data_IF_204738520632
#
_entry.id   IF_204738520632
#
_cell.length_a   1.000
_cell.length_b   1.000
_cell.length_c   1.000
_cell.angle_alpha   90.00
_cell.angle_beta   90.00
_cell.angle_gamma   90.00
#
_symmetry.space_group_name_H-M   'P 1'
#
loop_
_entity.id
_entity.type
_entity.pdbx_description
1 polymer ?
2 branched ?
3 non-polymer ?
4 non-polymer ?
5 non-polymer ?
6 water ?
#
# COMPACT_ATOMS: atom_id res chain seq x y z
C UNK A 1 10.72 1.14 30.81
N UNK A 2 9.42 1.49 30.95
CA UNK A 2 8.76 2.81 30.92
C UNK A 2 9.14 3.62 29.69
N UNK A 3 8.82 3.06 28.52
CA UNK A 3 9.24 3.66 27.26
C UNK A 3 8.30 4.79 26.84
N UNK A 4 6.99 4.58 26.97
CA UNK A 4 6.05 5.60 26.56
C UNK A 4 5.06 5.95 27.64
N UNK A 5 3.91 6.49 27.26
CA UNK A 5 2.84 6.80 28.18
C UNK A 5 1.57 6.12 27.67
N UNK A 6 0.97 5.30 28.52
CA UNK A 6 -0.26 4.61 28.18
C UNK A 6 -1.47 5.43 28.58
N UNK A 7 -2.56 5.23 27.84
CA UNK A 7 -3.84 5.75 28.21
C UNK A 7 -4.91 4.94 27.51
N UNK A 8 -6.18 5.26 27.77
CA UNK A 8 -7.26 4.64 26.98
C UNK A 8 -7.18 5.10 25.54
N UNK A 9 -6.97 4.15 24.64
CA UNK A 9 -6.96 4.32 23.18
C UNK A 9 -5.70 4.97 22.64
N UNK A 10 -4.59 4.97 23.38
CA UNK A 10 -3.37 5.52 22.79
C UNK A 10 -2.14 4.99 23.50
N UNK A 11 -1.02 5.09 22.81
CA UNK A 11 0.30 4.86 23.38
C UNK A 11 1.23 5.93 22.78
N UNK A 12 1.55 6.94 23.57
CA UNK A 12 2.50 7.98 23.16
C UNK A 12 3.90 7.44 23.40
N UNK A 13 4.72 7.27 22.35
CA UNK A 13 6.07 6.73 22.56
C UNK A 13 7.00 7.76 23.21
N UNK A 14 6.67 8.18 24.43
CA UNK A 14 7.49 9.16 25.12
C UNK A 14 7.22 9.04 26.62
N UNK A 15 8.29 9.11 27.41
CA UNK A 15 8.16 8.93 28.84
C UNK A 15 7.54 10.17 29.49
N UNK A 16 6.73 9.93 30.54
CA UNK A 16 6.03 11.01 31.23
C UNK A 16 6.64 11.34 32.59
N UNK A 17 7.93 11.00 32.80
CA UNK A 17 8.55 11.33 34.08
C UNK A 17 8.64 12.83 34.30
N UNK A 18 8.70 13.61 33.23
CA UNK A 18 8.68 15.07 33.34
C UNK A 18 7.27 15.63 33.48
N UNK A 19 6.25 14.83 33.19
CA UNK A 19 4.88 15.32 33.34
C UNK A 19 4.32 16.09 32.15
N UNK A 20 4.99 16.05 31.00
CA UNK A 20 4.59 16.89 29.87
C UNK A 20 3.75 16.15 28.84
N UNK A 21 3.63 14.83 28.92
CA UNK A 21 2.89 14.08 27.92
C UNK A 21 1.40 14.40 28.03
N UNK A 22 0.75 14.51 26.87
CA UNK A 22 -0.69 14.75 26.78
C UNK A 22 -1.32 13.73 25.84
N UNK A 23 -2.61 13.51 26.02
CA UNK A 23 -3.36 12.65 25.11
C UNK A 23 -3.20 13.13 23.67
N UNK A 24 -2.87 12.23 22.73
CA UNK A 24 -2.78 12.64 21.32
C UNK A 24 -4.11 13.04 20.71
N UNK A 25 -5.21 12.94 21.45
CA UNK A 25 -6.51 13.43 21.02
C UNK A 25 -6.83 14.82 21.55
N UNK A 26 -5.94 15.42 22.36
CA UNK A 26 -6.30 16.63 23.11
C UNK A 26 -5.32 17.79 22.96
N UNK A 27 -4.05 17.50 22.73
CA UNK A 27 -3.05 18.57 22.77
C UNK A 27 -1.88 18.20 21.88
N UNK A 28 -1.15 19.20 21.37
CA UNK A 28 -0.09 18.90 20.39
C UNK A 28 1.09 18.16 21.02
N UNK A 29 1.66 17.24 20.25
CA UNK A 29 2.72 16.35 20.72
C UNK A 29 4.11 16.91 20.43
N UNK A 30 4.33 18.18 20.80
CA UNK A 30 5.57 18.84 20.44
C UNK A 30 6.78 18.38 21.27
N UNK A 31 6.62 17.37 22.12
CA UNK A 31 7.76 16.72 22.75
C UNK A 31 8.26 15.51 21.96
N UNK A 32 7.45 15.01 21.03
CA UNK A 32 7.90 13.98 20.10
C UNK A 32 8.76 14.57 18.99
N UNK A 33 8.49 15.82 18.60
CA UNK A 33 9.14 16.44 17.47
C UNK A 33 8.87 17.93 17.52
N UNK A 34 9.81 18.71 16.98
CA UNK A 34 9.65 20.14 16.90
C UNK A 34 8.48 20.50 15.98
N UNK A 35 7.88 21.68 16.17
CA UNK A 35 6.80 22.11 15.26
C UNK A 35 7.19 22.07 13.78
N UNK A 36 8.41 22.51 13.45
CA UNK A 36 8.85 22.49 12.05
C UNK A 36 8.90 21.07 11.49
N UNK A 37 9.10 20.06 12.33
CA UNK A 37 9.07 18.68 11.83
C UNK A 37 7.64 18.21 11.57
N UNK A 38 6.68 18.68 12.35
CA UNK A 38 5.28 18.44 12.01
C UNK A 38 4.92 19.13 10.70
N UNK A 39 5.47 20.33 10.46
CA UNK A 39 5.22 21.01 9.19
C UNK A 39 5.84 20.23 8.04
N UNK A 40 7.01 19.64 8.25
CA UNK A 40 7.63 18.82 7.21
C UNK A 40 6.82 17.56 6.95
N UNK A 41 6.26 16.95 8.00
CA UNK A 41 5.27 15.90 7.78
C UNK A 41 4.12 16.41 6.92
N UNK A 42 3.67 17.64 7.18
CA UNK A 42 2.60 18.22 6.37
C UNK A 42 3.05 18.42 4.94
N UNK A 43 4.26 18.95 4.74
CA UNK A 43 4.78 19.15 3.40
C UNK A 43 4.90 17.84 2.64
N UNK A 44 5.33 16.78 3.34
CA UNK A 44 5.37 15.46 2.73
C UNK A 44 3.99 15.00 2.31
N UNK A 45 2.98 15.19 3.18
CA UNK A 45 1.62 14.83 2.80
C UNK A 45 1.15 15.64 1.62
N UNK A 46 1.49 16.93 1.58
CA UNK A 46 1.09 17.77 0.45
C UNK A 46 1.71 17.26 -0.86
N UNK A 47 2.97 16.85 -0.80
CA UNK A 47 3.63 16.30 -2.00
C UNK A 47 2.88 15.06 -2.50
N UNK A 48 2.56 14.15 -1.58
CA UNK A 48 1.85 12.93 -1.95
C UNK A 48 0.46 13.24 -2.50
N UNK A 49 -0.21 14.25 -1.96
CA UNK A 49 -1.53 14.62 -2.46
C UNK A 49 -1.42 15.18 -3.87
N UNK A 50 -0.50 16.14 -4.07
CA UNK A 50 -0.41 16.81 -5.35
C UNK A 50 0.06 15.88 -6.47
N UNK A 51 0.80 14.83 -6.13
CA UNK A 51 1.21 13.85 -7.14
C UNK A 51 0.27 12.66 -7.21
N UNK A 52 -0.22 12.20 -6.05
CA UNK A 52 -1.11 11.07 -5.94
C UNK A 52 -2.48 11.23 -6.53
N UNK A 53 -3.15 12.35 -6.25
CA UNK A 53 -4.49 12.53 -6.79
C UNK A 53 -4.50 12.60 -8.32
N UNK A 54 -3.74 13.49 -8.98
CA UNK A 54 -3.86 13.57 -10.44
C UNK A 54 -3.54 12.27 -11.15
N UNK A 55 -2.45 11.61 -10.77
CA UNK A 55 -2.05 10.38 -11.44
C UNK A 55 -3.14 9.31 -11.30
N UNK A 56 -3.70 9.15 -10.11
CA UNK A 56 -4.69 8.08 -9.93
C UNK A 56 -6.06 8.47 -10.48
N UNK A 57 -6.44 9.74 -10.36
CA UNK A 57 -7.71 10.16 -10.96
C UNK A 57 -7.64 10.12 -12.47
N UNK A 58 -6.51 10.54 -13.06
CA UNK A 58 -6.35 10.49 -14.50
C UNK A 58 -6.44 9.07 -15.02
N UNK A 59 -5.99 8.08 -14.24
CA UNK A 59 -6.14 6.69 -14.63
C UNK A 59 -7.62 6.32 -14.78
N UNK A 60 -8.44 6.71 -13.81
CA UNK A 60 -9.87 6.45 -13.93
C UNK A 60 -10.48 7.26 -15.06
N UNK A 61 -9.93 8.44 -15.33
CA UNK A 61 -10.54 9.34 -16.31
C UNK A 61 -10.28 8.88 -17.73
N UNK A 62 -9.03 8.51 -18.04
CA UNK A 62 -8.71 8.09 -19.40
C UNK A 62 -9.37 6.76 -19.74
N UNK A 63 -9.72 5.95 -18.74
CA UNK A 63 -10.45 4.71 -19.04
C UNK A 63 -11.86 5.02 -19.51
N UNK A 64 -12.43 6.13 -19.07
CA UNK A 64 -13.76 6.53 -19.51
C UNK A 64 -13.75 6.98 -20.97
N UNK A 65 -12.65 7.58 -21.43
CA UNK A 65 -12.58 8.18 -22.76
C UNK A 65 -12.07 7.23 -23.84
N UNK A 66 -11.46 6.11 -23.48
CA UNK A 66 -10.80 5.24 -24.44
C UNK A 66 -11.36 3.82 -24.32
N UNK A 67 -12.07 3.37 -25.36
CA UNK A 67 -12.79 2.11 -25.29
C UNK A 67 -11.84 0.91 -25.12
N UNK A 68 -10.64 0.97 -25.71
CA UNK A 68 -9.77 -0.19 -25.71
C UNK A 68 -9.11 -0.43 -24.35
N UNK A 69 -9.15 0.53 -23.42
CA UNK A 69 -8.67 0.30 -22.08
C UNK A 69 -9.62 -0.56 -21.24
N UNK A 70 -10.91 -0.58 -21.57
CA UNK A 70 -11.90 -1.29 -20.76
C UNK A 70 -11.93 -2.77 -21.12
N UNK A 71 -10.78 -3.42 -20.94
CA UNK A 71 -10.62 -4.86 -21.08
C UNK A 71 -10.55 -5.51 -19.70
N UNK A 72 -10.98 -6.78 -19.59
CA UNK A 72 -11.01 -7.42 -18.26
C UNK A 72 -9.67 -7.45 -17.55
N UNK A 73 -8.56 -7.63 -18.27
CA UNK A 73 -7.24 -7.64 -17.67
C UNK A 73 -6.84 -6.29 -17.06
N UNK A 74 -7.54 -5.21 -17.40
CA UNK A 74 -7.25 -3.90 -16.84
C UNK A 74 -8.11 -3.54 -15.63
N UNK A 75 -9.11 -4.37 -15.31
CA UNK A 75 -9.99 -4.05 -14.18
C UNK A 75 -9.19 -3.92 -12.88
N UNK A 76 -8.21 -4.81 -12.66
CA UNK A 76 -7.46 -4.78 -11.42
C UNK A 76 -6.62 -3.50 -11.33
N UNK A 77 -6.23 -2.93 -12.47
CA UNK A 77 -5.48 -1.68 -12.45
C UNK A 77 -6.37 -0.51 -12.04
N UNK A 78 -7.63 -0.51 -12.49
CA UNK A 78 -8.57 0.50 -12.00
C UNK A 78 -8.81 0.34 -10.51
N UNK A 79 -8.91 -0.91 -10.05
CA UNK A 79 -9.01 -1.17 -8.63
C UNK A 79 -7.82 -0.58 -7.87
N UNK A 80 -6.61 -0.75 -8.43
CA UNK A 80 -5.42 -0.16 -7.84
C UNK A 80 -5.55 1.36 -7.73
N UNK A 81 -6.04 2.01 -8.80
CA UNK A 81 -6.16 3.46 -8.78
C UNK A 81 -7.13 3.92 -7.69
N UNK A 82 -8.25 3.21 -7.54
CA UNK A 82 -9.21 3.55 -6.49
C UNK A 82 -8.58 3.36 -5.10
N UNK A 83 -7.80 2.28 -4.93
CA UNK A 83 -7.18 2.04 -3.63
C UNK A 83 -6.25 3.18 -3.24
N UNK A 84 -5.45 3.67 -4.19
CA UNK A 84 -4.56 4.78 -3.92
C UNK A 84 -5.32 6.05 -3.58
N UNK A 85 -6.51 6.23 -4.16
CA UNK A 85 -7.35 7.37 -3.81
C UNK A 85 -7.89 7.24 -2.38
N UNK A 86 -8.18 6.02 -1.93
CA UNK A 86 -8.48 5.80 -0.53
C UNK A 86 -7.31 6.21 0.36
N UNK A 87 -6.08 5.91 -0.04
CA UNK A 87 -4.93 6.35 0.73
C UNK A 87 -4.76 7.86 0.65
N UNK A 88 -5.02 8.46 -0.53
CA UNK A 88 -4.83 9.90 -0.70
C UNK A 88 -5.84 10.67 0.15
N UNK A 89 -7.12 10.27 0.13
CA UNK A 89 -8.17 10.98 0.84
C UNK A 89 -8.46 10.42 2.23
N UNK A 90 -8.24 9.14 2.49
CA UNK A 90 -8.46 8.63 3.84
C UNK A 90 -7.29 8.85 4.76
N UNK A 91 -6.08 9.00 4.21
CA UNK A 91 -4.89 9.09 5.02
C UNK A 91 -4.09 10.36 4.85
N UNK A 92 -3.67 10.65 3.61
CA UNK A 92 -2.73 11.77 3.39
C UNK A 92 -3.40 13.11 3.72
N UNK A 93 -4.65 13.29 3.30
CA UNK A 93 -5.30 14.59 3.49
C UNK A 93 -5.68 14.83 4.94
N UNK A 94 -6.18 13.79 5.63
CA UNK A 94 -6.42 13.90 7.07
C UNK A 94 -5.12 14.17 7.82
N UNK A 95 -4.03 13.50 7.42
CA UNK A 95 -2.77 13.65 8.14
C UNK A 95 -2.17 15.03 7.90
N UNK A 96 -2.32 15.57 6.69
CA UNK A 96 -1.91 16.96 6.45
C UNK A 96 -2.65 17.91 7.39
N UNK A 97 -3.92 17.63 7.67
CA UNK A 97 -4.71 18.51 8.52
C UNK A 97 -4.35 18.34 9.99
N UNK A 98 -4.17 17.11 10.46
CA UNK A 98 -3.83 16.88 11.87
C UNK A 98 -2.41 17.30 12.17
N UNK A 99 -1.47 17.03 11.27
CA UNK A 99 -0.07 17.41 11.51
C UNK A 99 0.08 18.91 11.74
N UNK A 100 -0.75 19.73 11.09
CA UNK A 100 -0.68 21.16 11.29
C UNK A 100 -1.28 21.59 12.62
N UNK A 101 -1.97 20.68 13.32
CA UNK A 101 -2.36 20.88 14.70
C UNK A 101 -1.38 20.28 15.69
N UNK A 102 -0.59 19.29 15.28
CA UNK A 102 0.34 18.63 16.18
C UNK A 102 -0.23 17.46 16.94
N UNK A 103 -1.44 17.03 16.60
CA UNK A 103 -2.07 15.86 17.23
C UNK A 103 -3.31 15.48 16.43
N UNK A 104 -3.89 14.34 16.80
CA UNK A 104 -5.04 13.80 16.08
C UNK A 104 -6.31 14.47 16.61
N UNK A 105 -6.75 15.54 15.94
CA UNK A 105 -7.82 16.39 16.45
C UNK A 105 -9.20 15.78 16.28
N UNK A 106 -9.32 14.58 15.71
CA UNK A 106 -10.63 14.01 15.42
C UNK A 106 -11.11 13.02 16.48
N UNK A 107 -10.33 12.81 17.53
CA UNK A 107 -10.74 11.94 18.61
C UNK A 107 -10.65 10.46 18.28
N UNK A 108 -10.95 9.61 19.25
CA UNK A 108 -10.84 8.16 19.01
C UNK A 108 -11.75 7.63 17.93
N UNK A 109 -12.95 8.19 17.79
CA UNK A 109 -13.85 7.75 16.71
C UNK A 109 -13.26 8.05 15.35
N UNK A 110 -12.73 9.27 15.16
CA UNK A 110 -12.06 9.59 13.90
C UNK A 110 -10.81 8.75 13.70
N UNK A 111 -10.21 8.27 14.80
CA UNK A 111 -9.05 7.42 14.71
C UNK A 111 -9.39 6.08 14.06
N UNK A 112 -10.55 5.52 14.41
CA UNK A 112 -11.01 4.29 13.78
C UNK A 112 -11.37 4.51 12.31
N UNK A 113 -12.00 5.65 12.01
CA UNK A 113 -12.35 5.96 10.64
C UNK A 113 -11.11 6.17 9.77
N UNK A 114 -10.22 7.08 10.19
CA UNK A 114 -9.00 7.33 9.43
C UNK A 114 -8.13 6.09 9.38
N UNK A 115 -8.07 5.33 10.48
CA UNK A 115 -7.31 4.10 10.48
C UNK A 115 -7.88 3.07 9.53
N UNK A 116 -9.20 2.88 9.55
CA UNK A 116 -9.82 1.87 8.69
C UNK A 116 -9.60 2.17 7.21
N UNK A 117 -9.95 3.39 6.78
CA UNK A 117 -9.90 3.69 5.35
C UNK A 117 -8.47 3.77 4.82
N UNK A 118 -7.53 4.28 5.63
CA UNK A 118 -6.15 4.30 5.19
C UNK A 118 -5.57 2.89 5.13
N UNK A 119 -5.93 2.03 6.09
CA UNK A 119 -5.49 0.65 6.04
C UNK A 119 -6.19 -0.10 4.91
N UNK A 120 -7.48 0.20 4.68
CA UNK A 120 -8.21 -0.43 3.59
C UNK A 120 -7.58 -0.09 2.24
N UNK A 121 -7.25 1.19 2.04
CA UNK A 121 -6.64 1.60 0.78
C UNK A 121 -5.34 0.89 0.50
N UNK A 122 -4.45 0.83 1.50
CA UNK A 122 -3.17 0.16 1.29
C UNK A 122 -3.33 -1.34 1.09
N UNK A 123 -4.32 -1.94 1.74
CA UNK A 123 -4.54 -3.38 1.58
C UNK A 123 -5.09 -3.70 0.19
N UNK A 124 -6.05 -2.92 -0.30
CA UNK A 124 -6.58 -3.16 -1.64
C UNK A 124 -5.47 -3.03 -2.67
N UNK A 125 -4.57 -2.05 -2.50
CA UNK A 125 -3.46 -1.91 -3.43
C UNK A 125 -2.53 -3.12 -3.39
N UNK A 126 -2.15 -3.55 -2.18
CA UNK A 126 -1.29 -4.71 -2.02
C UNK A 126 -1.86 -5.93 -2.74
N UNK A 127 -3.13 -6.23 -2.50
CA UNK A 127 -3.72 -7.41 -3.08
C UNK A 127 -4.08 -7.24 -4.55
N UNK A 128 -4.21 -5.99 -5.02
CA UNK A 128 -4.33 -5.77 -6.45
C UNK A 128 -3.05 -6.19 -7.17
N UNK A 129 -1.89 -5.85 -6.61
CA UNK A 129 -0.62 -6.29 -7.18
C UNK A 129 -0.50 -7.80 -7.13
N UNK A 130 -1.01 -8.43 -6.06
CA UNK A 130 -0.99 -9.88 -5.98
C UNK A 130 -1.91 -10.49 -7.03
N UNK A 131 -3.12 -9.94 -7.17
CA UNK A 131 -4.08 -10.49 -8.12
C UNK A 131 -3.59 -10.29 -9.56
N UNK A 132 -3.04 -9.11 -9.86
CA UNK A 132 -2.51 -8.87 -11.19
C UNK A 132 -1.41 -9.87 -11.53
N UNK A 133 -0.56 -10.20 -10.57
CA UNK A 133 0.48 -11.21 -10.80
C UNK A 133 -0.13 -12.57 -11.09
N UNK A 134 -1.18 -12.93 -10.34
CA UNK A 134 -1.84 -14.21 -10.55
C UNK A 134 -2.50 -14.26 -11.92
N UNK A 135 -3.18 -13.19 -12.31
CA UNK A 135 -3.87 -13.17 -13.60
C UNK A 135 -2.87 -13.32 -14.75
N UNK A 136 -1.79 -12.53 -14.72
CA UNK A 136 -0.78 -12.63 -15.77
C UNK A 136 -0.13 -14.02 -15.80
N UNK A 137 0.02 -14.66 -14.63
CA UNK A 137 0.55 -16.02 -14.61
C UNK A 137 -0.39 -16.99 -15.28
N UNK A 138 -1.69 -16.83 -15.06
CA UNK A 138 -2.68 -17.74 -15.65
C UNK A 138 -2.73 -17.58 -17.16
N UNK A 139 -2.71 -16.34 -17.64
CA UNK A 139 -2.85 -16.08 -19.08
C UNK A 139 -1.62 -16.57 -19.84
N UNK A 140 -0.44 -16.41 -19.27
CA UNK A 140 0.80 -16.74 -19.99
C UNK A 140 1.19 -18.20 -19.79
N UNK A 141 1.28 -18.65 -18.54
CA UNK A 141 1.75 -20.01 -18.26
C UNK A 141 0.68 -21.06 -18.51
N UNK A 142 -0.59 -20.66 -18.70
CA UNK A 142 -1.71 -21.54 -19.00
C UNK A 142 -1.70 -22.80 -18.13
N UNK A 143 -1.87 -22.68 -16.81
CA UNK A 143 -1.90 -23.88 -15.96
C UNK A 143 -3.23 -24.62 -15.98
N UNK A 144 -4.27 -24.02 -16.55
CA UNK A 144 -5.56 -24.68 -16.72
C UNK A 144 -5.79 -24.87 -18.22
N UNK A 145 -6.07 -26.11 -18.62
CA UNK A 145 -6.01 -26.46 -20.04
C UNK A 145 -7.16 -25.86 -20.83
N UNK A 146 -8.36 -25.86 -20.28
CA UNK A 146 -9.55 -25.38 -20.99
C UNK A 146 -10.03 -24.04 -20.44
N UNK A 147 -9.12 -23.11 -20.20
CA UNK A 147 -9.44 -21.88 -19.49
C UNK A 147 -9.28 -20.66 -20.39
N UNK A 148 -10.22 -19.72 -20.25
CA UNK A 148 -10.17 -18.43 -20.93
C UNK A 148 -10.56 -17.35 -19.93
N UNK A 149 -9.66 -16.40 -19.70
CA UNK A 149 -9.87 -15.36 -18.69
C UNK A 149 -10.81 -14.30 -19.23
N UNK A 150 -11.97 -14.13 -18.58
CA UNK A 150 -12.99 -13.22 -19.06
C UNK A 150 -13.47 -12.20 -18.06
N UNK A 151 -14.61 -11.56 -18.38
CA UNK A 151 -15.13 -10.49 -17.54
C UNK A 151 -15.48 -10.99 -16.14
N UNK A 152 -16.13 -12.15 -16.05
CA UNK A 152 -16.53 -12.67 -14.74
C UNK A 152 -15.33 -13.00 -13.87
N UNK A 153 -14.24 -13.50 -14.49
CA UNK A 153 -13.05 -13.83 -13.71
C UNK A 153 -12.39 -12.59 -13.14
N UNK A 154 -12.34 -11.50 -13.92
CA UNK A 154 -11.71 -10.28 -13.45
C UNK A 154 -12.50 -9.63 -12.33
N UNK A 155 -13.83 -9.70 -12.40
CA UNK A 155 -14.68 -9.22 -11.31
C UNK A 155 -14.42 -10.04 -10.05
N UNK A 156 -14.32 -11.36 -10.22
CA UNK A 156 -13.97 -12.23 -9.10
C UNK A 156 -12.67 -11.81 -8.44
N UNK A 157 -11.66 -11.46 -9.25
CA UNK A 157 -10.38 -11.05 -8.68
C UNK A 157 -10.46 -9.74 -7.92
N UNK A 158 -11.25 -8.79 -8.43
CA UNK A 158 -11.39 -7.50 -7.75
C UNK A 158 -12.10 -7.68 -6.42
N UNK A 159 -13.25 -8.37 -6.42
CA UNK A 159 -13.95 -8.66 -5.18
C UNK A 159 -13.06 -9.37 -4.18
N UNK A 160 -12.12 -10.18 -4.67
CA UNK A 160 -11.20 -10.89 -3.78
C UNK A 160 -10.33 -9.91 -3.00
N UNK A 161 -9.85 -8.85 -3.66
CA UNK A 161 -9.03 -7.86 -2.96
C UNK A 161 -9.81 -7.17 -1.85
N UNK A 162 -11.08 -6.83 -2.12
CA UNK A 162 -11.91 -6.18 -1.10
C UNK A 162 -12.11 -7.08 0.10
N UNK A 163 -12.30 -8.38 -0.15
CA UNK A 163 -12.47 -9.33 0.95
C UNK A 163 -11.18 -9.43 1.76
N UNK A 164 -10.04 -9.55 1.08
CA UNK A 164 -8.76 -9.60 1.79
C UNK A 164 -8.48 -8.30 2.51
N UNK A 165 -8.85 -7.17 1.90
CA UNK A 165 -8.63 -5.89 2.57
C UNK A 165 -9.51 -5.75 3.80
N UNK A 166 -10.76 -6.22 3.72
CA UNK A 166 -11.66 -6.10 4.86
C UNK A 166 -11.22 -7.01 6.00
N UNK A 167 -10.73 -8.21 5.69
CA UNK A 167 -10.34 -9.11 6.76
C UNK A 167 -9.06 -8.68 7.46
N UNK A 168 -8.38 -7.64 6.98
CA UNK A 168 -7.32 -6.99 7.72
C UNK A 168 -7.78 -5.72 8.42
N UNK A 169 -8.55 -4.88 7.74
CA UNK A 169 -8.91 -3.56 8.25
C UNK A 169 -10.08 -3.60 9.22
N UNK A 170 -10.94 -4.60 9.15
CA UNK A 170 -12.15 -4.66 9.95
C UNK A 170 -11.99 -5.28 11.35
N UNK A 171 -11.15 -6.30 11.55
CA UNK A 171 -11.01 -6.88 12.90
C UNK A 171 -10.66 -5.84 13.97
N UNK A 172 -9.74 -4.90 13.71
CA UNK A 172 -9.46 -3.88 14.74
C UNK A 172 -10.67 -3.05 15.12
N UNK A 173 -11.71 -3.01 14.28
CA UNK A 173 -12.94 -2.33 14.64
C UNK A 173 -13.74 -3.08 15.68
N UNK A 174 -13.51 -4.39 15.83
CA UNK A 174 -14.45 -5.23 16.58
C UNK A 174 -13.77 -6.12 17.61
N UNK A 175 -12.49 -5.88 17.89
CA UNK A 175 -11.90 -6.56 19.03
C UNK A 175 -10.61 -7.33 18.84
N UNK A 176 -10.14 -7.50 17.61
CA UNK A 176 -8.86 -8.15 17.34
C UNK A 176 -7.88 -7.07 16.92
N UNK A 177 -6.87 -6.82 17.77
CA UNK A 177 -6.01 -5.65 17.67
C UNK A 177 -6.84 -4.38 17.82
N UNK A 178 -6.29 -3.24 17.41
CA UNK A 178 -7.00 -1.98 17.60
C UNK A 178 -6.32 -0.90 16.77
N UNK A 179 -7.04 0.21 16.62
CA UNK A 179 -6.57 1.38 15.91
C UNK A 179 -6.20 2.45 16.94
N UNK A 180 -4.96 2.95 16.86
CA UNK A 180 -4.48 4.01 17.74
C UNK A 180 -3.61 4.96 16.94
N UNK A 181 -3.43 6.19 17.44
CA UNK A 181 -2.41 7.07 16.85
C UNK A 181 -1.06 6.39 16.89
N UNK A 182 -0.26 6.62 15.85
CA UNK A 182 1.05 6.00 15.72
C UNK A 182 2.06 7.07 15.31
N UNK A 183 3.33 6.75 15.55
CA UNK A 183 4.39 7.68 15.16
C UNK A 183 4.24 9.00 15.87
N UNK A 184 4.17 10.07 15.07
CA UNK A 184 4.01 11.40 15.64
C UNK A 184 2.59 11.68 16.11
N UNK A 185 1.74 10.65 16.11
CA UNK A 185 0.41 10.68 16.70
C UNK A 185 -0.57 11.51 15.90
N UNK A 186 -0.26 11.78 14.64
CA UNK A 186 -1.13 12.55 13.77
C UNK A 186 -1.94 11.68 12.82
N UNK A 187 -1.58 10.41 12.68
CA UNK A 187 -2.37 9.47 11.90
C UNK A 187 -2.53 8.20 12.71
N UNK A 188 -3.47 7.35 12.27
CA UNK A 188 -3.93 6.21 13.05
C UNK A 188 -3.73 4.94 12.24
N UNK A 189 -3.41 3.85 12.93
CA UNK A 189 -3.20 2.59 12.28
C UNK A 189 -3.24 1.42 13.25
N UNK A 190 -2.91 0.23 12.72
CA UNK A 190 -2.92 -0.98 13.52
C UNK A 190 -1.89 -0.86 14.64
N UNK A 191 -2.26 -1.36 15.81
CA UNK A 191 -1.38 -1.28 16.98
C UNK A 191 -0.37 -2.42 16.91
N UNK A 192 0.80 -2.13 16.35
CA UNK A 192 1.97 -3.00 16.46
C UNK A 192 2.90 -2.58 17.59
N UNK A 193 2.48 -1.63 18.43
CA UNK A 193 3.38 -0.96 19.36
C UNK A 193 3.16 -1.36 20.81
N UNK A 194 2.00 -1.92 21.16
CA UNK A 194 1.68 -2.41 22.49
C UNK A 194 1.13 -3.82 22.39
N UNK A 195 1.32 -4.63 23.43
CA UNK A 195 0.76 -6.00 23.42
C UNK A 195 -0.59 -6.07 24.10
N UNK A 196 -1.52 -5.20 23.72
CA UNK A 196 -2.84 -5.09 24.35
C UNK A 196 -3.53 -6.44 24.45
N UNK A 197 -3.52 -7.04 25.65
CA UNK A 197 -4.09 -8.37 25.82
C UNK A 197 -5.61 -8.36 25.65
N UNK A 198 -6.26 -7.24 25.95
CA UNK A 198 -7.71 -7.17 25.83
C UNK A 198 -8.18 -7.37 24.40
N UNK A 199 -7.31 -7.13 23.41
CA UNK A 199 -7.66 -7.30 22.01
C UNK A 199 -6.79 -8.35 21.32
N UNK A 200 -5.98 -9.09 22.08
CA UNK A 200 -5.10 -10.14 21.54
C UNK A 200 -4.24 -9.63 20.39
N UNK A 201 -3.46 -8.58 20.69
CA UNK A 201 -2.62 -7.95 19.68
C UNK A 201 -1.57 -8.93 19.14
N UNK A 202 -1.01 -9.76 20.00
CA UNK A 202 0.07 -10.65 19.60
C UNK A 202 -0.34 -11.53 18.42
N UNK A 203 -1.50 -12.19 18.55
CA UNK A 203 -1.94 -13.10 17.52
C UNK A 203 -2.29 -12.38 16.22
N UNK A 204 -2.78 -11.14 16.31
CA UNK A 204 -3.08 -10.38 15.10
C UNK A 204 -1.81 -9.98 14.35
N UNK A 205 -0.74 -9.66 15.08
CA UNK A 205 0.53 -9.35 14.45
C UNK A 205 1.07 -10.57 13.71
N UNK A 206 0.97 -11.76 14.33
CA UNK A 206 1.33 -12.99 13.64
C UNK A 206 0.49 -13.18 12.40
N UNK A 207 -0.83 -12.98 12.53
CA UNK A 207 -1.72 -13.16 11.39
C UNK A 207 -1.41 -12.15 10.28
N UNK A 208 -1.15 -10.89 10.65
CA UNK A 208 -0.73 -9.90 9.65
C UNK A 208 0.57 -10.34 8.98
N UNK A 209 1.51 -10.86 9.76
CA UNK A 209 2.81 -11.24 9.23
C UNK A 209 2.70 -12.38 8.24
N UNK A 210 1.91 -13.41 8.57
CA UNK A 210 1.83 -14.58 7.71
C UNK A 210 1.01 -14.28 6.47
N UNK A 211 -0.22 -13.79 6.67
CA UNK A 211 -1.19 -13.69 5.58
C UNK A 211 -0.97 -12.43 4.73
N UNK A 212 -0.67 -11.29 5.34
CA UNK A 212 -0.63 -10.02 4.62
C UNK A 212 0.78 -9.52 4.37
N UNK A 213 1.78 -10.38 4.54
CA UNK A 213 3.16 -9.95 4.35
C UNK A 213 3.99 -11.05 3.70
N UNK A 214 3.97 -12.25 4.27
CA UNK A 214 4.74 -13.36 3.71
C UNK A 214 4.08 -13.88 2.45
N UNK A 215 2.79 -14.20 2.53
CA UNK A 215 2.09 -14.80 1.39
C UNK A 215 2.08 -13.90 0.17
N UNK A 216 1.78 -12.59 0.26
CA UNK A 216 1.84 -11.76 -0.96
C UNK A 216 3.20 -11.79 -1.64
N UNK A 217 4.29 -11.84 -0.88
CA UNK A 217 5.61 -11.88 -1.49
C UNK A 217 5.85 -13.20 -2.25
N UNK A 218 5.42 -14.32 -1.65
CA UNK A 218 5.63 -15.61 -2.28
C UNK A 218 4.83 -15.72 -3.58
N UNK A 219 3.56 -15.29 -3.55
CA UNK A 219 2.71 -15.38 -4.72
C UNK A 219 3.26 -14.51 -5.85
N UNK A 220 3.66 -13.29 -5.54
CA UNK A 220 4.21 -12.40 -6.55
C UNK A 220 5.49 -12.99 -7.14
N UNK A 221 6.33 -13.58 -6.28
CA UNK A 221 7.58 -14.14 -6.77
C UNK A 221 7.35 -15.40 -7.60
N UNK A 222 6.44 -16.27 -7.16
CA UNK A 222 6.18 -17.50 -7.91
C UNK A 222 5.59 -17.19 -9.28
N UNK A 223 4.52 -16.40 -9.32
CA UNK A 223 3.83 -16.12 -10.57
C UNK A 223 4.76 -15.46 -11.58
N UNK A 224 5.48 -14.42 -11.16
CA UNK A 224 6.37 -13.72 -12.10
C UNK A 224 7.60 -14.55 -12.41
N UNK A 225 8.06 -15.38 -11.48
CA UNK A 225 9.14 -16.29 -11.78
C UNK A 225 8.74 -17.28 -12.87
N UNK A 226 7.59 -17.91 -12.71
CA UNK A 226 7.11 -18.86 -13.71
C UNK A 226 6.83 -18.16 -15.03
N UNK A 227 6.26 -16.95 -14.98
CA UNK A 227 5.97 -16.20 -16.20
C UNK A 227 7.24 -15.92 -16.98
N UNK A 228 8.27 -15.42 -16.30
CA UNK A 228 9.55 -15.18 -16.98
C UNK A 228 10.11 -16.48 -17.53
N UNK A 229 10.00 -17.57 -16.76
CA UNK A 229 10.48 -18.86 -17.22
C UNK A 229 9.78 -19.30 -18.50
N UNK A 230 8.45 -19.21 -18.52
CA UNK A 230 7.68 -19.59 -19.70
C UNK A 230 8.05 -18.72 -20.89
N UNK A 231 8.21 -17.41 -20.69
CA UNK A 231 8.49 -16.51 -21.79
C UNK A 231 9.89 -16.76 -22.35
N UNK A 232 10.88 -16.89 -21.47
CA UNK A 232 12.23 -17.24 -21.91
C UNK A 232 12.21 -18.56 -22.67
N UNK A 233 11.37 -19.51 -22.21
CA UNK A 233 11.33 -20.83 -22.82
C UNK A 233 10.76 -20.75 -24.24
N UNK A 234 9.67 -20.01 -24.42
CA UNK A 234 9.07 -19.92 -25.75
C UNK A 234 9.96 -19.14 -26.71
N UNK A 235 10.60 -18.08 -26.22
CA UNK A 235 11.50 -17.31 -27.08
C UNK A 235 12.71 -18.13 -27.51
N UNK A 236 13.18 -19.04 -26.67
CA UNK A 236 14.31 -19.89 -27.05
C UNK A 236 13.96 -20.78 -28.23
N UNK A 237 12.69 -21.13 -28.38
CA UNK A 237 12.23 -21.93 -29.51
C UNK A 237 11.99 -21.11 -30.76
N UNK A 238 12.17 -19.79 -30.71
CA UNK A 238 11.91 -18.91 -31.85
C UNK A 238 12.98 -17.82 -31.93
N UNK A 239 14.25 -18.24 -31.92
CA UNK A 239 15.34 -17.28 -31.91
C UNK A 239 15.57 -16.60 -33.26
N UNK A 240 14.90 -17.06 -34.32
CA UNK A 240 15.00 -16.40 -35.61
C UNK A 240 14.14 -15.14 -35.69
N UNK A 241 13.32 -14.87 -34.69
CA UNK A 241 12.45 -13.69 -34.67
C UNK A 241 13.08 -12.62 -33.77
N UNK A 242 13.57 -11.54 -34.39
CA UNK A 242 14.20 -10.47 -33.63
C UNK A 242 13.20 -9.76 -32.71
N UNK A 243 11.92 -9.76 -33.08
CA UNK A 243 10.90 -9.12 -32.26
C UNK A 243 10.51 -9.99 -31.07
N UNK A 244 10.48 -11.31 -31.26
CA UNK A 244 10.26 -12.22 -30.14
C UNK A 244 11.31 -12.02 -29.05
N UNK A 245 12.58 -11.93 -29.45
CA UNK A 245 13.64 -11.65 -28.48
C UNK A 245 13.49 -10.25 -27.90
N UNK A 246 13.02 -9.30 -28.69
CA UNK A 246 12.80 -7.94 -28.19
C UNK A 246 11.68 -7.93 -27.15
N UNK A 247 10.61 -8.68 -27.41
CA UNK A 247 9.51 -8.77 -26.45
C UNK A 247 9.93 -9.50 -25.18
N UNK A 248 10.69 -10.58 -25.32
CA UNK A 248 11.18 -11.30 -24.15
C UNK A 248 12.03 -10.40 -23.27
N UNK A 249 12.92 -9.60 -23.88
CA UNK A 249 13.78 -8.72 -23.09
C UNK A 249 12.96 -7.68 -22.32
N UNK A 250 11.90 -7.16 -22.94
CA UNK A 250 11.13 -6.11 -22.25
C UNK A 250 10.17 -6.69 -21.22
N UNK A 251 9.66 -7.90 -21.43
CA UNK A 251 8.87 -8.56 -20.39
C UNK A 251 9.75 -8.83 -19.17
N UNK A 252 10.95 -9.39 -19.39
CA UNK A 252 11.86 -9.64 -18.27
C UNK A 252 12.23 -8.34 -17.57
N UNK A 253 12.56 -7.31 -18.35
CA UNK A 253 12.95 -6.03 -17.77
C UNK A 253 11.82 -5.42 -16.94
N UNK A 254 10.57 -5.62 -17.38
CA UNK A 254 9.44 -5.05 -16.65
C UNK A 254 9.14 -5.85 -15.38
N UNK A 255 9.26 -7.18 -15.45
CA UNK A 255 9.07 -7.99 -14.25
C UNK A 255 10.10 -7.63 -13.19
N UNK A 256 11.35 -7.44 -13.62
CA UNK A 256 12.41 -7.04 -12.70
C UNK A 256 12.04 -5.70 -12.04
N UNK A 257 11.55 -4.75 -12.83
CA UNK A 257 11.17 -3.45 -12.29
C UNK A 257 10.07 -3.60 -11.24
N UNK A 258 9.09 -4.45 -11.52
CA UNK A 258 7.94 -4.57 -10.61
C UNK A 258 8.32 -5.31 -9.34
N UNK A 259 9.13 -6.35 -9.46
CA UNK A 259 9.56 -7.09 -8.28
C UNK A 259 10.44 -6.21 -7.39
N UNK A 260 11.34 -5.42 -8.01
CA UNK A 260 12.19 -4.53 -7.22
C UNK A 260 11.36 -3.46 -6.54
N UNK A 261 10.36 -2.92 -7.23
CA UNK A 261 9.48 -1.93 -6.61
C UNK A 261 8.73 -2.52 -5.42
N UNK A 262 8.26 -3.76 -5.56
CA UNK A 262 7.58 -4.41 -4.45
C UNK A 262 8.52 -4.66 -3.29
N UNK A 263 9.78 -5.00 -3.57
CA UNK A 263 10.73 -5.25 -2.50
C UNK A 263 11.16 -3.95 -1.81
N UNK A 264 11.13 -2.83 -2.52
CA UNK A 264 11.51 -1.54 -1.92
C UNK A 264 10.52 -1.16 -0.82
N UNK A 265 9.23 -1.51 -1.00
CA UNK A 265 8.23 -1.30 0.03
C UNK A 265 8.19 -2.42 1.07
N UNK A 266 8.52 -3.66 0.68
CA UNK A 266 8.36 -4.81 1.56
C UNK A 266 9.51 -4.93 2.54
N UNK A 267 10.75 -4.77 2.06
CA UNK A 267 11.93 -5.03 2.89
C UNK A 267 12.05 -4.12 4.11
N UNK A 268 11.72 -2.82 4.06
CA UNK A 268 11.79 -2.02 5.30
C UNK A 268 11.01 -2.62 6.46
N UNK A 269 9.80 -3.11 6.22
CA UNK A 269 9.06 -3.80 7.29
C UNK A 269 9.84 -5.01 7.80
N UNK A 270 10.40 -5.81 6.88
CA UNK A 270 11.16 -6.98 7.28
C UNK A 270 12.40 -6.59 8.08
N UNK A 271 13.10 -5.54 7.65
CA UNK A 271 14.26 -5.08 8.40
C UNK A 271 13.91 -4.55 9.77
N UNK A 272 12.87 -3.73 9.86
CA UNK A 272 12.50 -3.18 11.16
C UNK A 272 11.94 -4.27 12.07
N UNK A 273 11.10 -5.15 11.52
CA UNK A 273 10.60 -6.26 12.33
C UNK A 273 11.74 -7.16 12.78
N UNK A 274 12.73 -7.37 11.91
CA UNK A 274 13.90 -8.16 12.31
C UNK A 274 14.67 -7.47 13.43
N UNK A 275 14.82 -6.14 13.35
CA UNK A 275 15.51 -5.40 14.39
C UNK A 275 14.72 -5.43 15.69
N UNK A 276 13.41 -5.24 15.61
CA UNK A 276 12.57 -5.26 16.82
C UNK A 276 12.65 -6.61 17.51
N UNK A 277 12.77 -7.70 16.75
CA UNK A 277 12.83 -9.02 17.34
C UNK A 277 14.25 -9.52 17.59
N UNK A 278 15.26 -8.89 16.98
CA UNK A 278 16.64 -9.26 17.25
C UNK A 278 17.20 -8.55 18.49
N UNK A 279 16.99 -7.23 18.58
CA UNK A 279 17.44 -6.51 19.76
C UNK A 279 16.42 -6.62 20.88
N UNK A 280 15.23 -6.05 20.68
CA UNK A 280 14.08 -6.24 21.58
C UNK A 280 14.42 -5.85 23.01
N UNK A 281 15.17 -4.77 23.16
CA UNK A 281 15.61 -4.37 24.49
C UNK A 281 15.63 -2.87 24.71
N UNK A 282 15.23 -2.10 23.70
CA UNK A 282 15.25 -0.65 23.80
C UNK A 282 13.90 -0.08 23.36
N UNK A 283 13.66 1.16 23.77
CA UNK A 283 12.47 1.88 23.34
C UNK A 283 12.64 2.34 21.91
N UNK A 284 11.60 2.16 21.10
CA UNK A 284 11.58 2.62 19.73
C UNK A 284 10.77 3.91 19.67
N UNK A 285 11.44 5.00 19.31
CA UNK A 285 10.78 6.28 19.20
C UNK A 285 9.67 6.27 18.16
N UNK A 286 8.89 7.35 18.11
CA UNK A 286 7.78 7.43 17.15
C UNK A 286 8.25 7.26 15.72
N UNK A 287 9.52 7.55 15.49
CA UNK A 287 10.05 7.58 14.14
C UNK A 287 10.44 6.18 13.67
N UNK A 288 11.15 5.43 14.50
CA UNK A 288 11.81 4.20 14.05
C UNK A 288 10.86 3.15 13.44
N UNK A 289 10.00 2.54 14.26
CA UNK A 289 9.12 1.49 13.77
C UNK A 289 8.05 2.00 12.81
N UNK A 290 7.98 3.31 12.59
CA UNK A 290 7.10 3.89 11.58
C UNK A 290 7.86 4.31 10.33
N UNK A 291 9.19 4.09 10.30
CA UNK A 291 9.96 4.40 9.08
C UNK A 291 9.48 3.59 7.88
N UNK A 292 9.22 2.28 7.98
CA UNK A 292 8.66 1.58 6.80
C UNK A 292 7.35 2.18 6.31
N UNK A 293 6.45 2.52 7.23
CA UNK A 293 5.19 3.13 6.84
C UNK A 293 5.41 4.48 6.17
N UNK A 294 6.34 5.28 6.72
CA UNK A 294 6.64 6.59 6.16
C UNK A 294 6.97 6.50 4.67
N UNK A 295 7.89 5.61 4.30
CA UNK A 295 8.29 5.52 2.90
C UNK A 295 7.33 4.69 2.06
N UNK A 296 6.56 3.77 2.67
CA UNK A 296 5.59 3.00 1.89
C UNK A 296 4.44 3.87 1.38
N UNK A 297 4.24 5.06 1.94
CA UNK A 297 3.18 5.94 1.46
C UNK A 297 3.40 6.33 0.00
N UNK A 298 4.64 6.54 -0.41
CA UNK A 298 4.94 6.93 -1.77
C UNK A 298 4.52 5.90 -2.80
N UNK A 299 4.14 4.68 -2.39
CA UNK A 299 3.66 3.70 -3.35
C UNK A 299 2.37 4.17 -4.03
N UNK A 300 1.65 5.11 -3.42
CA UNK A 300 0.47 5.67 -4.07
C UNK A 300 0.84 6.48 -5.30
N UNK A 301 2.10 6.87 -5.44
CA UNK A 301 2.59 7.62 -6.58
C UNK A 301 3.33 6.72 -7.57
N UNK A 302 4.26 5.89 -7.11
CA UNK A 302 5.09 5.16 -8.05
C UNK A 302 4.47 3.86 -8.56
N UNK A 303 3.50 3.28 -7.84
CA UNK A 303 2.80 2.12 -8.39
C UNK A 303 2.01 2.47 -9.66
N UNK A 304 1.20 3.53 -9.70
CA UNK A 304 0.56 3.86 -10.98
C UNK A 304 1.55 4.27 -12.06
N UNK A 305 2.69 4.86 -11.69
CA UNK A 305 3.72 5.17 -12.67
C UNK A 305 4.23 3.89 -13.33
N UNK A 306 4.47 2.84 -12.53
CA UNK A 306 5.05 1.61 -13.05
C UNK A 306 4.02 0.75 -13.77
N UNK A 307 2.83 0.60 -13.19
CA UNK A 307 1.83 -0.31 -13.73
C UNK A 307 0.91 0.31 -14.77
N UNK A 308 0.88 1.64 -14.87
CA UNK A 308 -0.08 2.31 -15.76
C UNK A 308 0.65 3.22 -16.75
N UNK A 309 1.41 4.20 -16.22
CA UNK A 309 2.10 5.13 -17.12
C UNK A 309 3.17 4.45 -17.96
N UNK A 310 3.67 3.30 -17.54
CA UNK A 310 4.59 2.55 -18.37
C UNK A 310 3.90 1.52 -19.25
N UNK A 311 2.62 1.27 -19.02
CA UNK A 311 1.81 0.51 -19.95
C UNK A 311 1.66 1.31 -21.24
N UNK A 312 1.92 0.65 -22.38
CA UNK A 312 1.93 1.37 -23.65
C UNK A 312 0.55 1.93 -24.01
N UNK A 313 -0.52 1.21 -23.65
CA UNK A 313 -1.87 1.67 -23.96
C UNK A 313 -2.21 2.93 -23.19
N UNK A 314 -2.12 2.87 -21.86
CA UNK A 314 -2.52 4.00 -21.01
C UNK A 314 -1.72 5.25 -21.38
N UNK A 315 -0.44 5.11 -21.69
CA UNK A 315 0.41 6.27 -21.93
C UNK A 315 -0.10 7.10 -23.10
N UNK A 316 -0.34 6.44 -24.25
CA UNK A 316 -0.81 7.16 -25.42
C UNK A 316 -2.22 7.73 -25.23
N UNK A 317 -3.07 7.01 -24.49
CA UNK A 317 -4.40 7.54 -24.20
C UNK A 317 -4.32 8.73 -23.26
N UNK A 318 -3.39 8.71 -22.30
CA UNK A 318 -3.22 9.85 -21.41
C UNK A 318 -2.72 11.08 -22.17
N UNK A 319 -1.77 10.88 -23.08
CA UNK A 319 -1.28 11.98 -23.90
C UNK A 319 -2.41 12.56 -24.74
N UNK A 320 -3.22 11.68 -25.34
CA UNK A 320 -4.35 12.14 -26.14
C UNK A 320 -5.35 12.92 -25.29
N UNK A 321 -5.61 12.45 -24.07
CA UNK A 321 -6.57 13.12 -23.20
C UNK A 321 -6.03 14.46 -22.71
N UNK A 322 -4.75 14.50 -22.32
CA UNK A 322 -4.15 15.73 -21.82
C UNK A 322 -4.01 16.77 -22.93
N UNK A 323 -3.68 16.32 -24.14
CA UNK A 323 -3.52 17.24 -25.25
C UNK A 323 -4.77 17.48 -26.09
N UNK A 324 -5.92 17.32 -25.43
CA UNK A 324 -7.23 17.65 -26.00
C UNK A 324 -7.54 16.91 -27.30
N UNK A 325 -7.17 15.64 -27.36
CA UNK A 325 -7.50 14.81 -28.50
C UNK A 325 -6.47 14.78 -29.60
N UNK A 326 -5.46 15.63 -29.56
CA UNK A 326 -4.42 15.69 -30.57
C UNK A 326 -3.13 15.09 -30.05
N UNK A 327 -2.34 14.53 -30.96
CA UNK A 327 -1.06 13.92 -30.65
C UNK A 327 -1.20 12.84 -29.58
X LIG B 1 1.60 12.80 32.38
X LIG B 1 0.11 12.51 32.17
X LIG B 1 -0.75 13.69 32.63
X LIG B 1 -0.32 14.24 33.99
X LIG B 1 1.20 14.42 34.06
X LIG B 1 1.68 14.76 35.45
X LIG B 1 -0.93 11.22 30.35
X LIG B 1 -1.13 11.12 28.86
X LIG B 1 -0.17 12.24 30.77
X LIG B 1 -2.11 13.29 32.70
X LIG B 1 -0.92 15.52 34.15
X LIG B 1 1.84 13.19 33.69
X LIG B 1 1.22 13.78 36.37
X LIG B 1 -1.43 10.41 31.12
X LIG B 2 -1.70 15.67 35.35
X LIG B 2 -1.78 17.17 35.57
X LIG B 2 -2.63 17.48 36.81
X LIG B 2 -4.00 16.84 36.66
X LIG B 2 -3.83 15.34 36.41
X LIG B 2 -5.13 14.61 36.19
X LIG B 2 0.12 18.48 34.74
X LIG B 2 1.50 19.00 35.05
X LIG B 2 -0.45 17.75 35.71
X LIG B 2 -2.68 18.90 36.92
X LIG B 2 -4.86 16.96 37.80
X LIG B 2 -3.02 15.13 35.24
X LIG B 2 -4.96 13.20 36.27
X LIG B 2 -0.44 18.72 33.68
X LIG B 3 -4.96 18.26 38.43
X LIG B 3 -5.70 19.26 37.48
X LIG B 3 -6.29 20.35 38.34
X LIG B 3 -7.44 19.78 39.19
X LIG B 3 -7.04 18.43 39.85
X LIG B 3 -7.81 17.22 39.33
X LIG B 3 -6.75 18.63 36.75
X LIG B 3 -6.73 21.48 37.58
X LIG B 3 -7.80 20.71 40.19
X LIG B 3 -5.61 18.16 39.74
X LIG B 3 -9.06 17.20 39.96
X LIG B 4 -5.86 22.67 37.59
X LIG B 4 -4.37 22.34 38.13
X LIG B 4 -4.06 22.79 39.58
X LIG B 4 -4.87 24.04 40.00
X LIG B 4 -6.33 23.76 39.74
X LIG B 4 -7.26 24.81 40.30
X LIG B 4 -3.37 22.95 37.31
X LIG B 4 -2.67 23.01 39.78
X LIG B 4 -4.68 24.30 41.38
X LIG B 4 -6.51 23.74 38.32
X LIG B 4 -8.59 24.42 40.00
X LIG B 5 -8.84 16.82 41.32
X LIG B 5 -9.59 15.47 41.51
X LIG B 5 -9.81 15.11 42.99
X LIG B 5 -10.08 16.32 43.93
X LIG B 5 -9.25 17.58 43.57
X LIG B 5 -7.76 17.58 44.03
X LIG B 5 -8.79 14.39 40.99
X LIG B 5 -8.75 14.30 43.50
X LIG B 5 -11.46 16.66 43.88
X LIG B 5 -9.32 17.84 42.16
X LIG B 5 -7.24 16.25 44.06
X LIG C 1 -0.28 17.75 -24.36
X LIG C 1 0.35 17.57 -23.32
X LIG C 1 -0.62 19.11 -24.88
X LIG C 1 -1.09 20.02 -23.77
X LIG C 1 0.02 20.88 -23.22
X LIG C 1 0.24 20.65 -21.74
X LIG C 1 1.52 21.29 -21.27
X LIG C 1 1.46 21.80 -19.86
X LIG C 1 1.68 20.70 -18.84
X LIG C 1 2.32 21.24 -17.57
X LIG C 1 2.25 20.24 -16.44
X LIG C 1 3.20 20.60 -15.32
X LIG C 1 2.53 21.49 -14.28
X LIG C 1 3.55 21.94 -13.25
X LIG C 1 2.90 22.45 -11.97
X LIG C 1 3.92 22.50 -10.86
X LIG C 1 3.37 23.12 -9.61
X LIG D 1 0.45 1.19 6.12
X LIG D 1 1.20 1.31 4.92
X LIG D 1 1.38 1.24 7.32
X LIG D 1 2.28 0.13 7.25
X LIG D 1 0.59 1.25 8.64
X LIG D 1 1.48 1.42 9.74
X LIG D 1 -0.41 2.39 8.60
X LIG D 1 -1.26 2.31 9.76
X LIG D 1 -1.29 2.30 7.36
X LIG D 1 -0.49 2.25 6.17
X LIG D 1 -2.21 3.51 7.25
X LIG D 1 -1.45 4.71 7.05
X LIG D 1 0.39 1.00 3.80
X LIG D 1 1.30 0.78 2.60
X LIG D 1 0.52 0.21 1.43
X LIG D 1 1.47 -0.31 0.35
X LIG D 1 0.68 -0.90 -0.82
X LIG D 1 1.60 -1.33 -1.94
X LIG D 1 2.52 -2.46 -1.50
X LIG D 1 3.41 -2.90 -2.63
X LIG E 1 -4.12 25.81 15.54
X LIG E 1 -4.94 25.41 14.45
X LIG E 1 -4.96 26.65 16.48
X LIG E 1 -5.41 27.84 15.80
X LIG E 1 -4.18 27.04 17.72
X LIG E 1 -5.04 27.74 18.63
X LIG E 1 -3.65 25.79 18.39
X LIG E 1 -2.81 26.18 19.47
X LIG E 1 -2.85 24.95 17.40
X LIG E 1 -3.60 24.66 16.21
X LIG E 1 -2.41 23.64 18.04
X LIG E 1 -1.17 23.22 17.45
X LIG E 1 -4.19 25.01 13.30
X LIG E 1 -5.16 24.80 12.14
X LIG E 1 -4.45 24.24 10.93
X LIG E 1 -5.40 24.00 9.77
X LIG E 1 -4.62 23.63 8.51
X LIG E 1 -5.52 23.44 7.31
X LIG E 1 -4.67 23.13 6.08
X LIG E 1 -5.50 22.79 4.86
X LIG F 1 5.28 9.25 11.31
X LIG F 1 6.36 8.94 12.20
X LIG F 1 4.85 8.01 10.55
X LIG F 1 5.96 7.48 9.81
X LIG F 1 3.73 8.34 9.58
X LIG F 1 3.24 7.13 9.00
X LIG F 1 2.62 9.03 10.35
X LIG F 1 1.63 9.47 9.41
X LIG F 1 3.13 10.22 11.17
X LIG F 1 4.19 9.82 12.04
X LIG F 1 2.01 10.85 12.01
X LIG F 1 1.33 9.87 12.80
X LIG F 1 7.43 9.84 11.97
X LIG F 1 8.58 9.04 11.37
X LIG F 1 9.45 9.84 10.42
X LIG F 1 10.25 8.89 9.54
X LIG F 1 11.00 9.62 8.44
X LIG F 1 12.25 10.28 8.99
X LIG F 1 12.97 11.05 7.89
X LIG F 1 13.20 10.16 6.69
X LIG G 1 17.60 -12.80 -17.04
X LIG G 1 16.88 -12.06 -16.07
X LIG G 1 18.42 -11.88 -17.92
X LIG G 1 17.57 -11.03 -18.70
X LIG G 1 19.31 -12.68 -18.87
X LIG G 1 20.19 -11.79 -19.57
X LIG G 1 20.12 -13.70 -18.10
X LIG G 1 20.81 -14.56 -19.02
X LIG G 1 19.22 -14.56 -17.21
X LIG G 1 18.43 -13.74 -16.35
X LIG G 1 20.04 -15.50 -16.35
X LIG G 1 19.17 -16.19 -15.44
X LIG G 1 16.16 -12.94 -15.21
X LIG G 1 15.47 -12.15 -14.13
X LIG G 1 14.18 -12.87 -13.71
X LIG G 1 13.55 -12.20 -12.51
X LIG G 1 12.16 -12.78 -12.26
X LIG G 1 11.65 -12.39 -10.88
X LIG G 1 10.27 -12.99 -10.65
X LIG G 1 9.91 -12.90 -9.19
X LIG H 1 5.26 -6.96 9.69
X LIG H 1 6.33 -8.46 11.14
X LIG H 1 5.11 -8.72 11.77
X LIG H 1 3.93 -8.10 11.37
X LIG H 1 0.22 -3.75 5.56
X LIG H 1 2.26 -2.96 4.32
X LIG H 1 1.44 -5.20 3.89
X LIG H 1 -0.75 -2.64 5.03
X LIG H 1 3.28 -3.16 3.42
X LIG H 1 2.46 -5.40 2.98
X LIG H 1 -1.11 -2.86 3.54
X LIG H 1 -2.04 -2.62 5.85
X LIG H 1 3.36 -4.38 2.76
X LIG H 1 2.09 -3.83 8.96
X LIG H 1 3.57 -4.23 9.01
X LIG H 1 3.69 -5.71 8.70
X LIG H 1 3.05 -6.07 7.35
X LIG H 1 1.58 -5.66 7.39
X LIG H 1 1.47 -4.22 7.69
X LIG H 1 0.85 -3.28 6.86
X LIG H 1 0.81 -2.09 7.20
X LIG H 1 1.33 -3.97 4.57
X LIG H 1 5.08 -6.05 8.69
X LIG H 1 4.04 -7.22 10.32
X LIG H 1 3.05 -6.47 9.72
X LIG H 1 6.42 -7.56 10.07
X LIG H 1 4.63 -4.62 1.62
#
# INVERSE_FOLDING_TARGET
XMCGTEGPNFYVPFSNKTGVVRSPFEAPQYYLAEPWQFSMLAAYMFLLIMLGFPINFLTLYVTVQHKKLRTPLNYILLNLAVADLFMVFGGFTTTLYTSLHGYFVFGPTGCNLEGFFATLGGEIALWSLVVLAIERYVVVCKPMSNFRFGENHAIMGVAFTWVMALACAAPPLVGWSRYIPEGMQCSCGIDYYTPHEETNNESFVIYMFVVHFIIPLIVIFFCYGQLVFTVKEAAAQQQESATTQKAEKEVTRMVIIMVIAFLICWLPYAGVAFYIFTHQGSCFGPIFMTIPAFFAKTSAVYNPVIYIMMNKQFRNCMVTTLCCGKN
NAG C1 C2 C3 C4 C5 C6 C7 C8 N2 O3 O4 O5 O6 O7
NAG C1 C2 C3 C4 C5 C6 C7 C8 N2 O3 O4 O5 O6 O7
BMA C1 C2 C3 C4 C5 C6 O2 O3 O4 O5 O6
MAN C1 C2 C3 C4 C5 C6 O2 O3 O4 O5 O6
MAN C1 C2 C3 C4 C5 C6 O2 O3 O4 O5 O6
PLM C1 O2 C2 C3 C4 C5 C6 C7 C8 C9 CA CB CC CD CE CF CG
BOG C1 O1 C2 O2 C3 O3 C4 O4 C5 O5 C6 O6 C1' C2' C3' C4' C5' C6' C7' C8'
BOG C1 O1 C2 O2 C3 O3 C4 O4 C5 O5 C6 O6 C1' C2' C3' C4' C5' C6' C7' C8'
BOG C1 O1 C2 O2 C3 O3 C4 O4 C5 O5 C6 O6 C1' C2' C3' C4' C5' C6' C7' C8'
BOG C1 O1 C2 O2 C3 O3 C4 O4 C5 O5 C6 O6 C1' C2' C3' C4' C5' C6' C7' C8'
DOK C11 C15 C16 C17 C18 C19 C20 C21 C22 C23 C24 C25 C26 C1 C2 C3 C4 C5 N6 C7 O8 C9 O10 C12 O13 C14 CL
#
